data_IF_494580169448
#
_entry.id   IF_494580169448
#
_cell.length_a   1.000
_cell.length_b   1.000
_cell.length_c   1.000
_cell.angle_alpha   90.00
_cell.angle_beta   90.00
_cell.angle_gamma   90.00
#
_symmetry.space_group_name_H-M   'P 1'
#
loop_
_entity.id
_entity.type
_entity.pdbx_description
1 polymer ?
#
# COMPACT_ATOMS: atom_id res chain seq x y z
N UNK A 1 -32.92 -39.97 -25.53
CA UNK A 1 -33.94 -39.18 -24.31
C UNK A 1 -33.20 -38.87 -23.02
N UNK A 2 -32.46 -38.01 -22.83
CA UNK A 2 -31.76 -37.69 -21.82
C UNK A 2 -32.28 -36.87 -20.33
N UNK A 3 -32.44 -37.14 -19.45
CA UNK A 3 -32.70 -36.80 -18.65
C UNK A 3 -32.43 -35.80 -17.64
N UNK A 4 -31.99 -34.60 -16.99
CA UNK A 4 -31.28 -33.56 -16.87
C UNK A 4 -31.71 -33.29 -15.49
N UNK A 5 -31.14 -33.91 -14.47
CA UNK A 5 -31.08 -33.97 -12.77
C UNK A 5 -30.43 -32.48 -12.43
N UNK A 6 -31.45 -31.75 -12.34
CA UNK A 6 -30.26 -29.71 -11.97
C UNK A 6 -29.84 -30.25 -10.31
N UNK A 7 -28.51 -29.77 -10.56
CA UNK A 7 -27.97 -29.33 -9.25
C UNK A 7 -28.14 -27.79 -9.04
N UNK A 8 -29.42 -27.73 -8.22
CA UNK A 8 -29.64 -26.74 -7.49
C UNK A 8 -28.12 -25.99 -6.79
N UNK A 9 -27.45 -24.88 -6.57
CA UNK A 9 -26.88 -24.84 -5.62
C UNK A 9 -25.57 -24.16 -6.38
N UNK A 10 -25.66 -22.98 -6.93
CA UNK A 10 -24.54 -21.74 -7.48
C UNK A 10 -24.72 -21.01 -5.94
N UNK A 11 -23.91 -21.58 -5.22
CA UNK A 11 -23.37 -20.47 -3.62
C UNK A 11 -22.65 -19.68 -4.28
N UNK A 12 -23.10 -18.30 -4.56
CA UNK A 12 -22.25 -17.19 -4.79
C UNK A 12 -21.59 -17.34 -3.78
N UNK A 13 -20.35 -17.32 -3.93
CA UNK A 13 -19.03 -16.90 -2.86
C UNK A 13 -18.80 -15.30 -2.64
N UNK A 14 -19.79 -15.13 -1.45
CA UNK A 14 -20.11 -13.96 -1.01
C UNK A 14 -18.35 -12.94 -1.87
N UNK A 15 -18.00 -12.08 -2.80
CA UNK A 15 -16.91 -11.78 -2.74
C UNK A 15 -16.27 -10.89 -1.63
N UNK A 16 -15.26 -11.25 -1.31
CA UNK A 16 -14.68 -11.20 0.05
C UNK A 16 -14.79 -9.01 0.42
N UNK A 17 -14.81 -9.16 2.10
CA UNK A 17 -14.37 -8.06 2.10
C UNK A 17 -13.28 -7.39 1.37
N UNK A 18 -13.64 -6.42 0.75
CA UNK A 18 -12.33 -5.73 0.13
C UNK A 18 -10.85 -6.31 -0.54
N UNK A 19 -11.04 -6.47 -2.13
CA UNK A 19 -10.17 -6.67 -3.18
C UNK A 19 -9.56 -4.80 -2.99
N UNK A 20 -8.62 -4.84 -1.95
CA UNK A 20 -7.68 -4.02 -1.99
C UNK A 20 -6.59 -3.91 -2.93
N UNK A 21 -7.06 -3.07 -3.56
CA UNK A 21 -5.97 -2.90 -4.89
C UNK A 21 -4.91 -1.55 -4.74
N UNK A 22 -5.44 -0.16 -3.90
CA UNK A 22 -5.11 0.95 -4.22
C UNK A 22 -3.20 0.94 -3.62
N UNK A 23 -3.28 0.38 -2.58
CA UNK A 23 -1.61 -0.30 -1.75
C UNK A 23 -0.28 -1.48 -3.07
N UNK A 24 -1.22 -2.07 -3.49
CA UNK A 24 -1.05 -3.17 -4.21
C UNK A 24 -0.63 -3.37 -5.80
N UNK A 25 -1.52 -2.20 -6.31
CA UNK A 25 -1.08 -2.26 -7.63
C UNK A 25 -0.71 -0.86 -8.46
N UNK A 26 -0.11 -0.81 -9.47
CA UNK A 26 0.65 0.19 -10.29
C UNK A 26 -0.79 -0.09 -11.43
N UNK A 27 -1.52 1.41 -11.67
CA UNK A 27 -2.52 1.48 -12.96
C UNK A 27 -2.57 2.60 -13.06
N UNK A 28 -2.41 2.77 -14.35
CA UNK A 28 -2.51 3.85 -15.29
C UNK A 28 -3.97 3.98 -16.04
N UNK A 29 -4.24 5.81 -16.45
CA UNK A 29 -5.01 6.42 -16.64
C UNK A 29 -6.78 5.57 -16.16
N UNK A 30 -7.05 5.44 -14.95
CA UNK A 30 -7.82 5.32 -14.01
C UNK A 30 -9.04 5.97 -14.17
N UNK A 31 -10.64 5.52 -14.23
CA UNK A 31 -11.10 6.23 -14.22
C UNK A 31 -11.68 6.97 -12.77
N UNK A 32 -12.32 8.06 -12.94
CA UNK A 32 -12.35 9.04 -11.96
C UNK A 32 -13.09 8.67 -10.52
N UNK A 33 -13.99 7.85 -11.07
CA UNK A 33 -14.50 6.53 -9.90
C UNK A 33 -13.75 6.14 -9.16
N UNK A 34 -12.73 5.20 -9.61
CA UNK A 34 -11.71 5.04 -8.86
C UNK A 34 -10.49 5.82 -8.13
N UNK A 35 -10.45 6.72 -8.67
CA UNK A 35 -9.52 8.13 -8.20
C UNK A 35 -10.39 8.93 -7.24
N UNK A 36 -11.14 8.41 -6.54
CA UNK A 36 -11.96 8.87 -5.06
C UNK A 36 -10.71 8.20 -4.03
N UNK A 37 -11.02 8.67 -2.83
CA UNK A 37 -10.38 8.50 -1.53
C UNK A 37 -10.78 7.04 -1.20
N UNK A 38 -10.52 5.85 -1.36
CA UNK A 38 -10.98 4.89 -0.54
C UNK A 38 -11.59 5.37 1.17
N UNK A 39 -12.48 4.30 1.79
CA UNK A 39 -12.21 4.19 3.07
C UNK A 39 -11.15 4.18 3.69
N UNK A 40 -10.93 4.47 4.83
CA UNK A 40 -9.37 4.94 5.33
C UNK A 40 -8.14 5.34 4.96
N UNK A 41 -8.67 5.71 3.26
CA UNK A 41 -7.60 6.33 2.56
C UNK A 41 -7.36 8.09 2.90
N UNK A 42 -6.30 8.48 3.54
CA UNK A 42 -6.26 10.25 3.79
C UNK A 42 -5.19 10.56 2.79
N UNK A 43 -5.35 11.64 2.14
CA UNK A 43 -4.54 12.50 1.67
C UNK A 43 -3.55 13.07 2.57
N UNK A 44 -2.12 12.87 2.44
CA UNK A 44 -1.49 13.16 3.46
C UNK A 44 -0.34 14.40 2.70
N UNK A 45 -0.58 14.91 1.15
CA UNK A 45 0.11 15.70 0.65
C UNK A 45 -0.41 15.83 -0.55
N UNK A 46 -0.28 17.32 -1.43
CA UNK A 46 -1.12 17.37 -2.67
C UNK A 46 0.05 18.53 -3.29
N UNK A 47 0.77 18.12 -4.53
CA UNK A 47 1.65 19.45 -4.75
C UNK A 47 1.44 19.09 -6.60
N UNK A 48 1.43 20.65 -6.65
CA UNK A 48 1.00 21.07 -7.87
C UNK A 48 2.43 21.39 -8.52
N UNK A 49 2.40 21.13 -10.02
CA UNK A 49 3.39 21.58 -11.19
C UNK A 49 4.41 20.38 -10.69
N UNK A 50 4.10 18.99 -10.73
CA UNK A 50 4.70 18.23 -10.61
C UNK A 50 4.70 17.31 -11.84
N UNK A 51 6.24 17.23 -12.62
CA UNK A 51 6.29 16.61 -14.20
C UNK A 51 6.31 14.69 -13.97
N UNK A 52 5.55 14.24 -14.63
CA UNK A 52 6.07 13.06 -14.76
C UNK A 52 6.95 12.96 -16.06
N UNK A 53 8.32 13.11 -16.12
CA UNK A 53 9.27 13.14 -16.50
C UNK A 53 9.48 12.10 -17.86
N UNK A 54 8.97 10.93 -17.02
CA UNK A 54 9.29 9.83 -18.18
C UNK A 54 7.75 9.24 -19.02
N UNK A 55 7.20 9.13 -18.48
CA UNK A 55 5.51 8.94 -19.03
C UNK A 55 5.12 9.88 -19.44
N UNK A 56 5.13 11.16 -19.35
CA UNK A 56 4.50 12.48 -20.18
C UNK A 56 5.32 13.63 -19.67
N UNK A 57 6.59 13.67 -20.35
CA UNK A 57 7.69 14.40 -20.45
C UNK A 57 6.91 16.09 -21.00
N UNK A 58 7.01 16.76 -20.27
CA UNK A 58 6.70 18.49 -20.95
C UNK A 58 5.00 18.72 -20.36
N UNK A 59 4.76 17.99 -19.51
CA UNK A 59 3.41 18.22 -19.55
C UNK A 59 3.65 18.26 -17.82
N UNK A 60 2.54 19.58 -17.59
CA UNK A 60 2.19 19.55 -16.11
C UNK A 60 1.20 19.07 -15.55
N UNK A 61 1.42 18.11 -14.25
CA UNK A 61 0.44 17.35 -13.07
C UNK A 61 0.69 17.79 -12.17
N UNK A 62 -0.34 17.04 -11.02
CA UNK A 62 -0.34 16.98 -9.98
C UNK A 62 -0.10 15.83 -9.29
N UNK A 63 0.90 15.91 -7.86
CA UNK A 63 1.27 14.45 -7.60
C UNK A 63 0.10 14.94 -6.01
N UNK A 64 -0.43 13.62 -5.82
CA UNK A 64 -1.31 13.53 -4.52
C UNK A 64 -0.43 12.44 -4.18
N UNK A 65 -0.12 12.67 -2.50
CA UNK A 65 0.36 11.89 -1.81
C UNK A 65 -0.47 10.92 -0.33
N UNK A 66 -1.32 9.68 -0.91
CA UNK A 66 -1.69 9.65 0.18
C UNK A 66 -1.27 8.46 1.29
N UNK A 67 -2.52 7.98 2.33
CA UNK A 67 -1.47 6.77 3.32
C UNK A 67 -1.35 5.24 2.38
N UNK A 68 -1.67 5.13 0.98
CA UNK A 68 -1.80 4.20 0.19
C UNK A 68 -1.03 4.02 -0.27
N UNK A 69 -1.24 5.32 -1.28
CA UNK A 69 -0.79 4.91 -2.78
C UNK A 69 -0.33 6.47 -3.32
N UNK A 70 0.90 6.74 -4.19
CA UNK A 70 0.80 7.88 -5.00
C UNK A 70 0.25 8.05 -6.01
N UNK A 71 -0.71 9.34 -6.68
CA UNK A 71 -1.15 9.48 -7.51
C UNK A 71 -0.70 10.53 -8.14
N UNK A 72 -0.68 10.77 -9.38
CA UNK A 72 -0.44 11.89 -10.68
C UNK A 72 -1.31 11.82 -11.35
N UNK A 73 -1.77 12.76 -11.43
CA UNK A 73 -2.55 13.57 -13.19
C UNK A 73 -2.42 14.35 -13.61
N UNK A 74 -2.45 14.55 -14.68
CA UNK A 74 -1.93 15.21 -15.82
C UNK A 74 -2.97 16.40 -15.27
N UNK A 75 -2.70 18.02 -15.49
CA UNK A 75 -3.67 19.75 -15.18
C UNK A 75 -4.17 20.06 -16.51
N UNK A 76 -3.35 19.48 -17.72
CA UNK A 76 -3.87 19.63 -19.05
C UNK A 76 -4.69 18.26 -19.81
N UNK A 77 -4.44 17.51 -19.62
CA UNK A 77 -4.84 16.19 -20.11
C UNK A 77 -5.49 15.73 -18.81
N UNK A 78 -7.31 15.49 -18.42
CA UNK A 78 -7.43 15.11 -17.45
C UNK A 78 -7.69 13.33 -17.55
N UNK A 79 -7.53 13.12 -18.63
CA UNK A 79 -7.91 11.61 -18.80
C UNK A 79 -6.61 10.45 -18.12
N UNK A 80 -5.39 11.54 -18.62
CA UNK A 80 -4.35 10.76 -18.36
C UNK A 80 -3.91 10.93 -17.14
N UNK A 81 -3.82 9.90 -15.89
CA UNK A 81 -3.53 9.80 -15.00
C UNK A 81 -2.69 8.32 -14.36
N UNK A 82 -2.27 8.60 -13.25
CA UNK A 82 -1.49 7.18 -12.42
C UNK A 82 -1.42 6.97 -11.30
N UNK A 83 -1.87 5.65 -11.13
CA UNK A 83 -1.83 5.05 -9.43
C UNK A 83 -0.68 4.63 -9.43
N UNK A 84 0.31 4.35 -8.23
CA UNK A 84 1.37 3.93 -7.89
C UNK A 84 0.94 3.12 -5.99
N UNK A 85 0.35 1.62 -5.72
CA UNK A 85 0.58 1.88 -4.69
C UNK A 85 1.90 1.54 -3.79
N UNK A 86 1.93 1.77 -2.51
CA UNK A 86 3.32 2.17 -2.06
C UNK A 86 3.57 0.33 -1.46
N UNK A 87 3.27 -0.84 -1.79
CA UNK A 87 3.74 -1.66 -1.66
C UNK A 87 3.94 -2.57 -2.97
N UNK A 88 3.88 -1.84 -3.99
CA UNK A 88 4.33 -2.44 -5.13
C UNK A 88 6.10 -1.60 -5.69
N UNK A 89 6.41 -0.37 -4.53
CA UNK A 89 7.58 0.24 -4.56
C UNK A 89 8.92 -0.42 -3.83
N UNK A 90 9.70 -0.74 -4.59
CA UNK A 90 11.13 -2.11 -4.67
C UNK A 90 11.90 -0.85 -4.49
N UNK A 91 12.10 0.52 -4.48
CA UNK A 91 12.80 1.38 -4.31
C UNK A 91 12.59 2.82 -5.01
N UNK A 92 12.97 4.00 -3.70
CA UNK A 92 12.53 5.42 -3.94
C UNK A 92 13.48 6.00 -3.80
N UNK A 93 14.28 6.54 -4.50
CA UNK A 93 15.83 7.38 -4.79
C UNK A 93 15.62 9.08 -5.50
N UNK A 94 16.56 9.35 -5.24
CA UNK A 94 16.75 10.81 -6.28
C UNK A 94 17.82 10.47 -7.69
N UNK A 95 17.39 11.33 -8.18
CA UNK A 95 17.70 11.10 -9.65
C UNK A 95 18.58 12.04 -10.41
N UNK A 96 19.53 12.94 -10.80
CA UNK A 96 19.64 14.12 -12.05
C UNK A 96 19.01 13.58 -13.35
N UNK A 97 17.75 14.54 -13.68
CA UNK A 97 17.77 14.24 -14.81
C UNK A 97 16.82 15.16 -15.26
N UNK A 98 17.04 15.31 -17.05
CA UNK A 98 16.73 16.33 -17.88
C UNK A 98 15.20 16.74 -18.30
N UNK A 99 15.01 17.68 -17.95
CA UNK A 99 13.14 18.24 -17.63
C UNK A 99 13.08 18.58 -18.77
N UNK A 100 12.29 18.56 -19.85
CA UNK A 100 11.76 19.66 -20.76
C UNK A 100 11.11 21.17 -20.68
N UNK A 101 10.92 21.12 -19.30
CA UNK A 101 9.95 22.29 -18.57
C UNK A 101 11.05 22.85 -17.80
N UNK A 102 12.36 22.26 -17.19
CA UNK A 102 13.47 22.85 -16.21
C UNK A 102 14.86 22.33 -16.55
N UNK A 103 14.74 21.68 -17.59
CA UNK A 103 16.86 21.56 -18.05
C UNK A 103 16.99 20.08 -16.64
N UNK A 104 18.33 20.51 -16.53
CA UNK A 104 18.96 19.50 -15.86
C UNK A 104 18.72 19.90 -14.42
N UNK A 105 17.86 18.76 -13.47
CA UNK A 105 17.35 18.74 -12.07
C UNK A 105 17.24 17.56 -11.49
N UNK A 106 17.43 17.52 -10.54
CA UNK A 106 16.94 16.71 -9.18
C UNK A 106 15.91 16.17 -9.54
N UNK A 107 15.21 14.77 -9.78
CA UNK A 107 13.95 14.46 -9.40
C UNK A 107 13.91 13.10 -9.05
N UNK A 108 12.37 13.16 -8.61
CA UNK A 108 12.34 11.17 -7.62
C UNK A 108 12.22 10.47 -8.28
N UNK A 109 12.92 9.53 -8.22
CA UNK A 109 13.20 8.17 -9.06
C UNK A 109 12.14 6.88 -8.45
N UNK A 110 11.40 6.45 -8.94
CA UNK A 110 10.33 5.29 -7.91
C UNK A 110 10.74 4.19 -9.08
N UNK A 111 11.59 3.08 -8.33
CA UNK A 111 10.81 1.65 -8.94
C UNK A 111 10.36 0.63 -8.41
N UNK A 112 8.98 0.22 -9.14
CA UNK A 112 8.14 -0.40 -8.82
C UNK A 112 7.99 -1.93 -9.77
N UNK A 113 7.74 -2.62 -8.97
CA UNK A 113 7.28 -4.65 -9.22
C UNK A 113 5.57 -4.95 -9.30
N UNK A 114 5.04 -4.96 -10.11
CA UNK A 114 3.96 -5.42 -10.16
C UNK A 114 3.69 -6.30 -11.19
N UNK A 115 3.23 -7.73 -10.74
CA UNK A 115 2.67 -8.63 -12.09
C UNK A 115 3.47 -8.97 -12.85
N UNK A 116 4.84 -9.09 -12.00
CA UNK A 116 6.31 -9.88 -12.78
C UNK A 116 7.15 -8.86 -13.61
N UNK A 117 6.26 -7.53 -14.06
CA UNK A 117 6.93 -6.67 -14.44
C UNK A 117 7.18 -5.41 -13.84
N UNK A 118 8.30 -4.97 -14.08
CA UNK A 118 9.30 -3.55 -13.55
C UNK A 118 9.15 -2.27 -13.91
N UNK A 119 7.90 -1.31 -13.39
CA UNK A 119 8.26 -0.28 -13.90
C UNK A 119 8.93 1.11 -13.21
N UNK A 120 9.32 2.20 -13.72
CA UNK A 120 10.42 3.02 -13.45
C UNK A 120 9.68 4.04 -13.71
N UNK A 121 8.68 5.36 -12.70
CA UNK A 121 8.58 6.73 -12.89
C UNK A 121 9.58 7.84 -12.00
N UNK A 122 9.47 8.77 -12.76
CA UNK A 122 11.16 10.11 -12.55
C UNK A 122 9.42 11.10 -12.59
N UNK A 123 9.57 11.76 -11.36
CA UNK A 123 8.52 13.10 -11.06
C UNK A 123 9.74 14.06 -10.98
N UNK A 124 9.35 15.22 -11.51
CA UNK A 124 10.18 15.87 -11.48
C UNK A 124 9.41 17.26 -11.02
N UNK A 125 9.97 18.15 -9.78
CA UNK A 125 9.07 19.44 -8.93
C UNK A 125 9.51 20.58 -10.22
N UNK A 126 8.40 20.95 -10.38
CA UNK A 126 8.51 22.37 -11.69
C UNK A 126 8.72 23.76 -10.63
N UNK A 127 8.72 23.83 -9.74
CA UNK A 127 8.72 24.75 -8.72
C UNK A 127 10.49 24.83 -8.26
N UNK A 128 10.97 26.18 -8.39
CA UNK A 128 12.36 25.93 -7.93
C UNK A 128 12.29 25.93 -6.66
N UNK A 129 13.89 25.25 -6.06
CA UNK A 129 14.02 25.07 -4.70
C UNK A 129 13.11 24.65 -3.70
N UNK A 130 11.92 23.62 -4.34
CA UNK A 130 11.05 22.96 -3.58
C UNK A 130 10.83 21.45 -3.94
N UNK A 131 11.79 20.69 -2.94
CA UNK A 131 11.86 19.24 -2.59
C UNK A 131 10.98 18.70 -2.17
N UNK A 132 10.37 19.35 -1.60
CA UNK A 132 8.78 18.52 -0.76
C UNK A 132 8.46 17.50 -1.11
N UNK A 133 7.94 17.31 -2.95
CA UNK A 133 7.60 16.01 -3.23
C UNK A 133 8.87 14.92 -3.18
N UNK A 134 10.11 14.70 -2.40
CA UNK A 134 11.08 14.11 -2.13
C UNK A 134 10.66 13.78 -0.74
N UNK A 135 10.68 14.54 0.50
CA UNK A 135 10.35 14.56 1.51
C UNK A 135 9.22 13.83 1.91
N UNK A 136 8.08 14.14 1.31
CA UNK A 136 6.64 13.23 1.30
C UNK A 136 6.92 12.30 1.05
N UNK A 137 6.78 11.87 -0.01
CA UNK A 137 7.08 10.29 -0.85
C UNK A 137 7.57 9.65 0.20
N UNK A 138 8.83 10.01 0.50
CA UNK A 138 9.82 9.44 0.92
C UNK A 138 9.56 9.10 2.57
N UNK A 139 8.55 10.13 3.27
CA UNK A 139 8.34 10.03 4.60
C UNK A 139 7.35 9.09 4.55
N UNK A 140 6.60 9.32 3.66
CA UNK A 140 4.90 8.04 3.67
C UNK A 140 5.49 6.87 3.49
N UNK A 141 6.41 6.65 2.28
CA UNK A 141 6.61 5.32 2.17
C UNK A 141 7.03 4.53 3.21
N UNK A 142 8.28 5.53 3.85
CA UNK A 142 8.77 4.49 5.13
C UNK A 142 7.79 4.22 6.54
N UNK A 143 6.48 5.49 6.35
CA UNK A 143 5.48 4.49 7.55
C UNK A 143 4.81 3.77 7.22
N UNK A 144 4.43 3.79 5.85
CA UNK A 144 3.68 2.53 5.35
C UNK A 144 4.49 1.40 5.28
N UNK A 145 5.62 1.33 4.88
CA UNK A 145 6.38 -0.02 5.83
C UNK A 145 6.63 -0.37 6.88
N UNK A 146 6.63 0.42 8.05
CA UNK A 146 6.69 0.49 9.45
C UNK A 146 5.59 0.16 9.85
N UNK A 147 4.67 0.32 9.16
CA UNK A 147 3.00 -0.08 9.44
C UNK A 147 2.43 -1.77 8.82
N UNK A 148 3.57 -2.20 7.86
CA UNK A 148 2.70 -3.81 7.48
C UNK A 148 2.65 -3.96 8.28
N UNK A 149 2.74 -4.55 9.37
CA UNK A 149 2.30 -5.41 10.70
C UNK A 149 0.68 -5.53 10.63
N UNK A 150 0.28 -4.15 10.88
CA UNK A 150 -1.36 -3.61 10.96
C UNK A 150 -1.59 -4.72 9.70
N UNK A 151 -1.60 -5.22 8.87
CA UNK A 151 -2.38 -5.55 7.56
C UNK A 151 -1.71 -6.79 6.90
N UNK A 152 -0.74 -7.25 7.19
CA UNK A 152 -0.11 -8.15 6.35
C UNK A 152 -0.10 -9.38 7.58
N UNK A 153 -0.59 -10.74 7.20
CA UNK A 153 -0.57 -11.75 8.09
C UNK A 153 1.05 -12.42 8.07
N UNK A 154 1.71 -12.43 8.70
CA UNK A 154 3.26 -12.79 8.98
C UNK A 154 3.21 -14.29 9.91
N UNK A 155 3.25 -15.44 9.34
CA UNK A 155 3.69 -16.40 9.73
C UNK A 155 5.12 -16.51 10.63
N UNK A 156 5.83 -16.96 12.02
CA UNK A 156 6.84 -17.22 12.46
C UNK A 156 7.58 -15.80 12.46
N UNK A 157 6.92 -14.50 12.68
CA UNK A 157 7.30 -13.33 13.02
C UNK A 157 8.13 -13.82 14.47
N UNK A 158 9.12 -12.50 14.92
CA UNK A 158 9.89 -11.96 16.03
C UNK A 158 8.59 -11.09 16.76
N UNK A 159 7.37 -11.83 16.98
CA UNK A 159 6.66 -10.63 17.91
C UNK A 159 6.41 -11.24 18.96
N UNK A 160 7.75 -11.93 20.01
CA UNK A 160 7.72 -12.24 21.29
C UNK A 160 9.62 -11.48 21.79
N UNK A 161 9.20 -11.29 22.12
CA UNK A 161 10.75 -10.62 23.37
C UNK A 161 10.30 -10.73 24.91
N UNK A 162 11.12 -11.12 25.35
CA UNK A 162 11.16 -11.54 26.98
C UNK A 162 9.94 -12.44 27.44
N UNK A 163 9.46 -13.15 26.89
CA UNK A 163 8.30 -13.90 26.70
C UNK A 163 6.96 -12.98 26.73
N UNK A 164 6.95 -11.52 26.84
CA UNK A 164 5.89 -10.77 26.17
C UNK A 164 5.98 -10.67 24.89
N UNK A 165 4.68 -10.27 24.56
CA UNK A 165 4.36 -10.07 23.09
C UNK A 165 4.91 -8.61 22.81
N UNK A 166 5.25 -8.38 21.55
CA UNK A 166 5.85 -7.19 20.90
C UNK A 166 4.64 -6.37 20.73
N UNK A 167 3.90 -5.18 21.64
CA UNK A 167 2.77 -4.56 20.61
C UNK A 167 3.24 -3.54 19.63
N UNK A 168 2.66 -3.25 18.88
CA UNK A 168 2.73 -2.42 17.78
C UNK A 168 2.05 -0.81 18.39
N UNK A 169 2.45 0.13 18.06
CA UNK A 169 2.26 1.75 18.57
C UNK A 169 0.54 2.42 19.13
N UNK A 170 -0.29 1.39 18.12
CA UNK A 170 -1.96 1.76 18.12
C UNK A 170 -2.24 0.31 19.00
N UNK A 171 -1.71 -0.42 18.86
CA UNK A 171 -2.25 -2.18 19.81
C UNK A 171 -2.36 -2.37 21.25
N UNK A 172 -3.70 -2.65 21.42
CA UNK A 172 -3.84 -2.88 23.38
C UNK A 172 -3.91 -4.49 23.43
N UNK A 173 -3.56 -5.40 24.12
CA UNK A 173 -3.72 -6.16 24.91
C UNK A 173 -5.27 -6.37 24.68
N UNK A 174 -6.09 -7.35 24.63
CA UNK A 174 -7.13 -7.17 25.27
C UNK A 174 -7.68 -8.76 26.42
N UNK A 175 -7.04 -9.91 25.99
CA UNK A 175 -7.17 -10.71 26.23
C UNK A 175 -5.32 -11.97 26.47
N UNK A 176 -5.51 -12.73 27.03
CA UNK A 176 -4.36 -13.81 27.40
C UNK A 176 -4.88 -14.92 27.65
N UNK A 177 -4.79 -15.82 26.49
CA UNK A 177 -5.40 -17.06 26.54
C UNK A 177 -4.36 -18.22 26.61
N UNK A 178 -4.00 -18.95 27.73
CA UNK A 178 -2.79 -19.95 27.54
C UNK A 178 -3.66 -21.59 27.48
N UNK A 179 -2.76 -22.29 26.97
CA UNK A 179 -3.39 -23.78 26.66
C UNK A 179 -3.85 -24.04 25.53
N UNK A 180 -3.67 -22.94 24.56
CA UNK A 180 -4.57 -23.43 23.15
C UNK A 180 -3.90 -24.55 22.48
N UNK A 181 -4.89 -25.03 21.61
CA UNK A 181 -4.40 -26.38 20.89
C UNK A 181 -4.17 -25.28 19.12
N UNK A 182 -2.63 -25.52 18.92
CA UNK A 182 -2.61 -25.47 17.44
C UNK A 182 -3.38 -26.71 16.62
N UNK A 183 -4.81 -26.62 15.76
CA UNK A 183 -5.24 -27.55 15.15
C UNK A 183 -4.31 -27.80 13.98
N UNK A 184 -3.11 -27.33 13.50
CA UNK A 184 -1.91 -27.99 12.37
C UNK A 184 -0.93 -28.63 12.54
N UNK A 185 -1.37 -28.16 14.29
CA UNK A 185 -0.03 -29.35 14.63
C UNK A 185 0.19 -29.64 16.05
N UNK A 186 0.41 -30.59 16.55
CA UNK A 186 0.25 -31.31 18.02
C UNK A 186 0.98 -30.49 19.19
N UNK A 187 0.79 -29.48 19.02
CA UNK A 187 1.56 -28.35 19.76
C UNK A 187 0.56 -27.18 20.69
N UNK A 188 0.57 -27.30 21.99
CA UNK A 188 0.20 -26.17 22.82
C UNK A 188 0.67 -24.83 22.94
N UNK A 189 -0.13 -24.10 22.54
CA UNK A 189 0.00 -22.35 22.38
C UNK A 189 -0.68 -21.49 23.48
N UNK A 190 0.76 -20.33 23.80
CA UNK A 190 -0.67 -18.96 24.15
C UNK A 190 -1.11 -18.20 23.10
N UNK A 191 -2.24 -17.24 22.69
CA UNK A 191 -2.71 -16.60 21.87
C UNK A 191 -2.96 -15.69 22.92
N UNK A 192 -2.82 -14.26 22.09
CA UNK A 192 -2.57 -13.01 22.86
C UNK A 192 -3.82 -12.17 21.78
N UNK A 193 -4.98 -11.35 22.00
CA UNK A 193 -5.63 -10.93 21.16
C UNK A 193 -5.62 -9.78 20.86
N UNK A 194 -5.38 -8.70 20.31
CA UNK A 194 -5.09 -7.49 20.20
C UNK A 194 -6.14 -6.83 19.28
N UNK A 195 -6.44 -5.36 20.11
CA UNK A 195 -7.53 -4.46 19.07
C UNK A 195 -6.53 -3.14 18.76
N UNK A 196 -6.79 -2.95 17.16
CA UNK A 196 -6.30 -1.60 16.57
C UNK A 196 -7.46 -0.94 16.09
N UNK A 197 -7.87 0.34 17.07
CA UNK A 197 -9.08 1.02 16.17
C UNK A 197 -10.40 0.78 16.37
N UNK A 198 -10.90 0.00 17.03
CA UNK A 198 -12.02 -0.99 17.31
C UNK A 198 -12.08 -2.25 15.78
N UNK A 199 -11.09 -3.01 15.13
CA UNK A 199 -11.33 -3.99 14.50
C UNK A 199 -10.50 -5.24 15.42
N UNK A 200 -10.94 -6.10 15.81
CA UNK A 200 -10.03 -7.37 16.22
C UNK A 200 -9.03 -8.12 15.54
N UNK A 201 -7.38 -8.03 15.17
CA UNK A 201 -6.76 -8.89 14.86
C UNK A 201 -6.78 -9.93 15.44
N UNK A 202 -6.52 -11.21 15.14
CA UNK A 202 -6.43 -11.98 15.59
C UNK A 202 -4.75 -12.22 14.99
N UNK A 203 -4.00 -12.16 15.86
CA UNK A 203 -2.77 -12.47 15.66
C UNK A 203 -2.49 -13.56 16.77
N UNK A 204 -2.52 -14.97 15.93
CA UNK A 204 -2.18 -16.65 16.10
C UNK A 204 -0.82 -16.11 16.53
N UNK A 205 -0.36 -15.75 17.91
CA UNK A 205 1.19 -16.01 17.72
C UNK A 205 1.32 -17.47 18.40
N UNK A 206 2.50 -17.74 17.76
CA UNK A 206 2.64 -19.03 18.24
C UNK A 206 3.90 -18.67 19.31
N UNK A 207 3.42 -18.90 21.10
CA UNK A 207 4.69 -18.97 21.63
C UNK A 207 4.96 -20.21 21.81
N UNK A 208 6.30 -20.27 21.09
CA UNK A 208 7.03 -21.77 22.21
C UNK A 208 7.30 -21.52 23.65
N UNK A 209 6.67 -22.17 24.37
CA UNK A 209 7.61 -22.42 25.97
C UNK A 209 8.13 -23.18 25.74
#
# INVERSE_FOLDING_TARGET
MAINLGSTGKGKMKKDVSDMWEDKEVRFDIPITLSNMRTGEKIIDKLDFVEDTKGNNGDKGRLIVTNLRILWHSLSVFRISLSIGFNCIVSATTKVVNSKLRGTTEALHLLTKFNNSRFEFIFTNLVSGNTRHFTSVMGVHKAYLSSKPYRELKLRGAVVRHKQLVILPLEHICDVVDGVWNLSSDQVLTILLNLYETHFILNIISLFL
#
